data_IF_408883115080
#
_entry.id   IF_408883115080
#
_cell.length_a   1.000
_cell.length_b   1.000
_cell.length_c   1.000
_cell.angle_alpha   90.00
_cell.angle_beta   90.00
_cell.angle_gamma   90.00
#
_symmetry.space_group_name_H-M   'P 1'
#
loop_
_entity.id
_entity.type
_entity.pdbx_description
1 polymer ?
#
# COMPACT_ATOMS: atom_id res chain seq x y z
N UNK A 1 25.55 -37.24 -26.66
CA UNK A 1 24.87 -37.06 -25.26
C UNK A 1 24.56 -35.68 -25.25
N UNK A 2 23.95 -34.92 -25.05
CA UNK A 2 23.90 -33.85 -25.24
C UNK A 2 23.76 -32.60 -24.19
N UNK A 3 24.84 -32.55 -23.51
CA UNK A 3 25.30 -32.11 -22.48
C UNK A 3 23.88 -31.48 -21.43
N UNK A 4 23.29 -31.68 -20.82
CA UNK A 4 22.53 -30.70 -19.58
C UNK A 4 22.85 -29.38 -20.00
N UNK A 5 24.11 -28.89 -19.96
CA UNK A 5 24.72 -28.08 -20.18
C UNK A 5 24.03 -26.61 -21.29
N UNK A 6 23.84 -27.64 -22.58
CA UNK A 6 23.69 -27.59 -24.22
C UNK A 6 22.37 -26.57 -24.01
N UNK A 7 21.47 -27.64 -23.19
CA UNK A 7 19.78 -27.53 -22.64
C UNK A 7 19.84 -26.57 -21.92
N UNK A 8 20.40 -26.42 -20.79
CA UNK A 8 20.52 -24.94 -19.59
C UNK A 8 21.07 -23.84 -20.64
N UNK A 9 21.93 -23.91 -21.30
CA UNK A 9 22.10 -22.86 -22.44
C UNK A 9 21.28 -22.18 -23.21
N UNK A 10 20.67 -22.89 -23.94
CA UNK A 10 19.58 -22.73 -24.64
C UNK A 10 17.90 -22.37 -24.09
N UNK A 11 18.20 -22.58 -22.35
CA UNK A 11 16.96 -22.31 -21.72
C UNK A 11 17.40 -20.95 -21.44
N UNK A 12 18.59 -20.22 -21.24
CA UNK A 12 19.09 -19.42 -20.79
C UNK A 12 19.23 -18.34 -21.98
N UNK A 13 19.38 -18.55 -23.24
CA UNK A 13 19.54 -17.47 -24.49
C UNK A 13 17.62 -17.72 -25.19
N UNK A 14 16.90 -18.92 -24.36
CA UNK A 14 15.70 -18.25 -24.50
C UNK A 14 14.83 -16.97 -23.73
N UNK A 15 15.58 -16.54 -22.62
CA UNK A 15 15.24 -15.56 -22.34
C UNK A 15 15.99 -14.35 -23.00
N UNK A 16 15.94 -14.70 -24.34
CA UNK A 16 16.19 -13.29 -24.70
C UNK A 16 14.80 -11.87 -24.15
N UNK A 17 16.07 -11.01 -23.81
CA UNK A 17 15.17 -9.51 -23.73
C UNK A 17 14.14 -9.02 -24.34
N UNK A 18 13.09 -9.37 -23.95
CA UNK A 18 11.81 -9.01 -24.95
C UNK A 18 10.74 -8.35 -23.74
N UNK A 19 10.99 -7.13 -23.54
CA UNK A 19 9.97 -5.93 -23.01
C UNK A 19 8.64 -6.73 -22.43
N UNK A 20 9.41 -7.21 -21.06
CA UNK A 20 8.36 -8.09 -20.13
C UNK A 20 7.55 -6.94 -19.71
N UNK A 21 5.80 -6.93 -19.67
CA UNK A 21 4.98 -6.71 -19.77
C UNK A 21 4.94 -7.57 -18.29
N UNK A 22 4.28 -6.68 -17.25
CA UNK A 22 4.31 -6.92 -15.97
C UNK A 22 3.62 -8.37 -15.14
N UNK A 23 4.50 -9.02 -14.68
CA UNK A 23 3.82 -10.77 -14.11
C UNK A 23 2.88 -10.04 -13.16
N UNK A 24 1.40 -10.72 -13.24
CA UNK A 24 0.69 -10.36 -12.13
C UNK A 24 0.12 -11.76 -11.60
N UNK A 25 0.31 -11.66 -10.22
CA UNK A 25 0.08 -12.48 -9.41
C UNK A 25 -1.04 -12.28 -8.18
N UNK A 26 -2.42 -13.36 -8.44
CA UNK A 26 -3.34 -12.98 -7.65
C UNK A 26 -3.27 -13.90 -6.16
N UNK A 27 -2.62 -12.95 -5.30
CA UNK A 27 -2.98 -13.95 -3.96
C UNK A 27 -4.28 -14.62 -3.45
N UNK A 28 -4.44 -16.25 -3.98
CA UNK A 28 -5.45 -16.76 -2.77
C UNK A 28 -5.49 -16.70 -1.52
N UNK A 29 -3.80 -17.10 -0.93
CA UNK A 29 -3.92 -17.33 0.28
C UNK A 29 -3.87 -16.25 1.41
N UNK A 30 -3.35 -14.76 0.79
CA UNK A 30 -3.33 -13.33 1.44
C UNK A 30 -4.56 -13.24 1.59
N UNK A 31 -5.82 -12.48 2.08
CA UNK A 31 -6.84 -11.68 1.78
C UNK A 31 -6.56 -10.38 1.88
N UNK A 32 -5.38 -9.50 2.32
CA UNK A 32 -5.33 -8.47 1.91
C UNK A 32 -4.51 -7.94 0.89
N UNK A 33 -3.80 -8.79 0.07
CA UNK A 33 -3.08 -8.52 -1.15
C UNK A 33 -3.47 -8.99 -2.50
N UNK A 34 -4.46 -8.26 -3.25
CA UNK A 34 -5.18 -8.93 -4.14
C UNK A 34 -4.32 -8.86 -5.52
N UNK A 35 -3.20 -8.38 -5.49
CA UNK A 35 -1.97 -7.77 -6.68
C UNK A 35 -0.61 -7.80 -6.47
N UNK A 36 0.18 -8.60 -7.14
CA UNK A 36 1.62 -8.49 -7.32
C UNK A 36 1.86 -7.92 -8.39
N UNK A 37 3.17 -7.24 -9.05
CA UNK A 37 3.50 -6.96 -10.07
C UNK A 37 5.05 -7.25 -9.95
N UNK A 38 5.28 -7.79 -10.66
CA UNK A 38 7.06 -7.87 -10.80
C UNK A 38 6.87 -7.19 -12.25
N UNK A 39 8.03 -6.23 -12.35
CA UNK A 39 8.43 -5.69 -13.21
C UNK A 39 10.22 -5.21 -13.08
N UNK A 40 10.55 -5.56 -14.27
CA UNK A 40 12.33 -5.16 -13.93
C UNK A 40 13.38 -5.68 -12.80
N UNK A 41 12.55 -7.26 -12.36
CA UNK A 41 13.24 -7.24 -10.66
C UNK A 41 12.78 -6.31 -9.62
N UNK A 42 11.73 -5.88 -9.78
CA UNK A 42 10.98 -4.93 -8.65
C UNK A 42 9.60 -5.56 -8.72
N UNK A 43 9.22 -6.14 -7.13
CA UNK A 43 8.15 -6.05 -6.84
C UNK A 43 7.29 -5.16 -6.70
N UNK A 44 6.16 -5.17 -6.97
CA UNK A 44 4.85 -4.30 -6.07
C UNK A 44 3.58 -5.31 -5.71
N UNK A 45 3.51 -4.67 -4.44
CA UNK A 45 2.02 -5.25 -3.70
C UNK A 45 0.88 -4.52 -3.52
N UNK A 46 -0.09 -4.85 -4.06
CA UNK A 46 -1.22 -3.98 -4.03
C UNK A 46 -2.12 -5.02 -2.97
N UNK A 47 -2.76 -3.75 -1.70
CA UNK A 47 -3.92 -4.82 -1.20
C UNK A 47 -5.01 -4.11 -1.82
N UNK A 48 -6.09 -4.93 -1.52
CA UNK A 48 -7.14 -4.27 -1.69
C UNK A 48 -7.79 -3.07 -1.10
N UNK A 49 -8.69 -2.56 -1.13
CA UNK A 49 -9.55 -1.22 -0.72
C UNK A 49 -9.83 -1.53 0.74
N UNK A 50 -8.64 -0.72 1.91
CA UNK A 50 -9.24 -0.43 2.74
C UNK A 50 -10.00 0.47 3.24
N UNK A 51 -10.82 0.77 4.74
CA UNK A 51 -11.30 1.91 4.92
C UNK A 51 -10.37 2.71 5.63
N UNK A 52 -9.43 2.60 6.65
CA UNK A 52 -8.80 2.99 7.25
C UNK A 52 -8.12 2.53 8.10
N UNK A 53 -6.33 3.14 8.65
CA UNK A 53 -5.55 2.80 9.40
C UNK A 53 -5.79 2.51 10.62
N UNK A 54 -5.79 1.23 11.00
CA UNK A 54 -6.36 0.61 12.56
C UNK A 54 -5.00 0.59 13.88
N UNK A 55 -4.43 -0.28 13.36
CA UNK A 55 -2.96 -0.43 14.39
C UNK A 55 -1.14 -0.23 13.79
N UNK A 56 -0.39 -0.26 14.22
CA UNK A 56 0.59 -0.36 13.70
C UNK A 56 1.22 -0.62 14.86
N UNK A 57 2.89 -0.87 14.91
CA UNK A 57 4.16 -0.75 15.27
C UNK A 57 5.19 -1.43 15.36
N UNK A 58 6.45 -1.31 16.25
CA UNK A 58 7.29 -2.68 16.22
C UNK A 58 6.72 -3.51 16.91
N UNK A 59 6.67 -4.99 16.53
CA UNK A 59 6.37 -6.40 17.54
C UNK A 59 7.26 -6.27 18.66
N UNK A 60 6.67 -6.62 19.73
CA UNK A 60 7.60 -6.13 20.82
C UNK A 60 8.65 -7.63 21.32
N UNK A 61 8.40 -8.79 20.48
CA UNK A 61 9.10 -9.85 20.58
C UNK A 61 9.41 -10.26 19.49
N UNK A 62 9.02 -9.66 18.54
CA UNK A 62 10.25 -9.73 17.16
C UNK A 62 10.50 -8.22 16.21
N UNK A 63 11.86 -7.69 17.17
CA UNK A 63 12.04 -6.31 16.47
C UNK A 63 12.23 -6.25 15.02
N UNK A 64 12.51 -6.99 14.18
CA UNK A 64 12.90 -7.10 13.29
C UNK A 64 11.43 -7.55 12.36
N UNK A 65 10.15 -7.00 12.55
CA UNK A 65 8.73 -6.79 12.31
C UNK A 65 8.41 -5.35 12.98
N UNK A 66 7.53 -5.19 11.67
CA UNK A 66 6.60 -3.77 11.47
C UNK A 66 5.35 -3.91 11.36
N UNK A 67 4.55 -4.08 12.12
CA UNK A 67 3.00 -4.32 11.64
C UNK A 67 2.13 -3.64 11.17
N UNK A 68 1.30 -3.12 9.91
CA UNK A 68 0.18 -2.84 9.85
C UNK A 68 -0.95 -3.25 9.49
N UNK A 69 -1.87 -2.61 10.56
CA UNK A 69 -3.29 -3.32 10.22
C UNK A 69 -4.44 -1.93 9.52
N UNK A 70 -5.21 -2.55 9.38
CA UNK A 70 -6.10 -1.48 8.58
C UNK A 70 -7.61 -2.54 8.73
N UNK A 71 -8.32 -1.68 8.90
CA UNK A 71 -10.14 -1.59 8.74
C UNK A 71 -10.64 -2.33 7.83
N UNK A 72 -11.45 -2.84 7.94
CA UNK A 72 -12.32 -3.51 6.31
C UNK A 72 -12.73 -2.89 5.98
N UNK A 73 -13.29 -2.35 4.57
CA UNK A 73 -13.97 -1.75 3.86
C UNK A 73 -15.30 -1.70 4.22
N UNK A 74 -16.37 -2.76 3.82
CA UNK A 74 -17.40 -3.41 4.41
C UNK A 74 -17.84 -3.28 6.06
N UNK A 75 -16.88 -3.88 6.64
CA UNK A 75 -17.44 -4.81 8.08
C UNK A 75 -15.92 -3.68 8.62
N UNK A 76 -15.81 -2.41 9.39
CA UNK A 76 -14.86 -2.46 9.95
C UNK A 76 -14.46 -2.89 11.09
N UNK A 77 -15.13 -4.22 12.12
CA UNK A 77 -14.99 -5.02 12.45
C UNK A 77 -13.75 -5.68 12.29
N UNK A 78 -13.80 -6.45 11.06
CA UNK A 78 -12.62 -6.94 10.33
C UNK A 78 -11.47 -6.55 10.59
N UNK A 79 -10.88 -6.92 10.82
CA UNK A 79 -8.80 -5.93 10.58
C UNK A 79 -8.33 -6.78 9.99
N UNK A 80 -7.24 -6.88 8.94
CA UNK A 80 -6.38 -7.33 8.16
C UNK A 80 -4.93 -6.32 8.19
N UNK A 81 -3.92 -7.38 8.64
CA UNK A 81 -2.77 -6.70 8.49
C UNK A 81 -1.72 -7.26 8.36
N UNK A 82 -0.73 -7.03 7.82
CA UNK A 82 0.77 -7.18 7.03
C UNK A 82 1.94 -6.51 7.91
N UNK A 83 3.19 -7.33 7.50
CA UNK A 83 4.29 -7.17 8.32
C UNK A 83 5.34 -5.92 7.35
N UNK A 84 5.35 -4.80 7.86
CA UNK A 84 7.10 -4.57 6.93
C UNK A 84 8.33 -5.37 8.00
N UNK A 85 9.75 -5.77 7.32
CA UNK A 85 10.19 -6.44 7.55
C UNK A 85 12.14 -5.52 7.70
N UNK A 86 12.72 -5.67 8.48
CA UNK A 86 13.65 -5.28 8.83
C UNK A 86 14.58 -5.53 7.20
N UNK A 87 15.43 -4.77 6.70
CA UNK A 87 16.00 -4.71 5.28
C UNK A 87 16.75 -5.91 4.95
N UNK A 88 16.95 -6.87 4.12
CA UNK A 88 17.90 -7.72 3.64
C UNK A 88 18.87 -7.05 2.84
N UNK A 89 20.36 -7.58 2.61
CA UNK A 89 20.87 -7.03 2.04
C UNK A 89 21.30 -7.16 0.53
N UNK A 90 20.89 -5.23 0.27
CA UNK A 90 20.90 -4.86 -0.94
C UNK A 90 19.79 -4.32 -0.98
N UNK A 91 18.42 -4.11 -0.37
CA UNK A 91 17.25 -3.54 0.17
C UNK A 91 17.21 -2.56 0.76
N UNK A 92 16.63 -1.19 0.40
CA UNK A 92 17.00 0.19 1.01
C UNK A 92 15.44 0.56 1.23
N UNK A 93 14.96 1.15 1.97
CA UNK A 93 13.85 1.91 2.39
C UNK A 93 14.15 3.13 1.58
N UNK A 94 13.33 3.66 0.85
CA UNK A 94 13.53 5.00 0.01
C UNK A 94 12.57 5.43 0.67
N UNK A 95 11.19 5.45 1.32
CA UNK A 95 10.27 6.48 1.77
C UNK A 95 8.75 6.39 1.78
N UNK A 96 8.18 6.89 2.56
CA UNK A 96 6.59 7.12 2.50
C UNK A 96 5.74 8.11 1.30
N UNK A 97 5.31 7.33 0.63
CA UNK A 97 4.53 8.44 -0.68
C UNK A 97 3.07 8.19 -0.38
N UNK A 98 2.34 9.68 -0.63
CA UNK A 98 1.03 9.34 -0.84
C UNK A 98 0.42 10.07 -2.38
N UNK A 99 -0.67 9.05 -2.73
CA UNK A 99 -1.09 9.28 -3.83
C UNK A 99 -2.78 8.88 -4.08
N UNK A 100 -3.01 8.74 -5.40
CA UNK A 100 -4.12 8.49 -5.74
C UNK A 100 -4.27 7.93 -7.37
N UNK A 101 -5.08 6.32 -7.35
CA UNK A 101 -5.18 6.15 -8.60
C UNK A 101 -6.21 5.72 -8.82
N UNK A 102 -7.00 5.18 -10.56
CA UNK A 102 -7.69 4.35 -10.46
C UNK A 102 -7.58 2.77 -9.64
N UNK A 103 -8.68 2.42 -9.36
CA UNK A 103 -8.75 0.84 -8.64
C UNK A 103 -8.42 -0.12 -9.51
N UNK A 104 -7.71 -1.07 -8.91
CA UNK A 104 -7.42 -1.93 -9.70
C UNK A 104 -8.56 -2.77 -9.87
N UNK A 105 -9.55 -3.23 -8.84
CA UNK A 105 -10.52 -3.76 -9.06
C UNK A 105 -12.00 -2.88 -8.64
N UNK A 106 -12.92 -2.78 -9.72
CA UNK A 106 -13.52 -1.59 -9.26
C UNK A 106 -14.54 -2.52 -8.38
N UNK A 107 -14.84 -1.85 -7.09
CA UNK A 107 -15.33 -2.15 -5.99
C UNK A 107 -16.32 -1.13 -5.98
N UNK A 108 -17.45 -2.41 -5.99
CA UNK A 108 -19.07 -1.88 -5.66
C UNK A 108 -19.36 -1.29 -4.28
N UNK A 109 -20.05 -0.15 -3.98
CA UNK A 109 -20.42 0.14 -2.80
C UNK A 109 -21.87 0.32 -3.12
N UNK A 110 -22.89 -0.73 -2.94
CA UNK A 110 -24.28 -0.63 -2.39
C UNK A 110 -24.56 0.40 -0.96
N UNK A 111 -25.56 1.78 -1.19
CA UNK A 111 -26.07 2.16 -0.17
C UNK A 111 -27.68 2.66 -0.58
N UNK A 112 -28.61 3.21 0.19
CA UNK A 112 -30.07 2.81 0.35
C UNK A 112 -29.84 4.85 0.59
N UNK A 113 -30.54 5.02 -0.68
CA UNK A 113 -30.91 6.55 -0.53
C UNK A 113 -32.14 6.62 -1.24
N UNK A 114 -33.02 7.57 -0.10
CA UNK A 114 -34.50 7.66 -0.20
C UNK A 114 -35.69 6.13 -0.93
N UNK A 115 -35.19 4.91 0.02
CA UNK A 115 -35.36 3.59 -0.22
C UNK A 115 -35.19 2.65 -1.56
N UNK A 116 -34.32 3.61 -2.39
CA UNK A 116 -33.80 3.28 -3.98
C UNK A 116 -32.06 2.44 -2.91
N UNK A 117 -32.14 1.30 -3.47
CA UNK A 117 -30.50 0.63 -3.62
C UNK A 117 -29.86 1.31 -4.68
N UNK A 118 -28.78 2.47 -4.27
CA UNK A 118 -27.52 2.42 -5.47
C UNK A 118 -26.98 1.76 -5.49
N UNK A 119 -25.56 2.29 -6.24
CA UNK A 119 -24.57 1.42 -6.34
C UNK A 119 -23.28 1.95 -7.08
N UNK A 120 -22.22 2.89 -6.25
CA UNK A 120 -21.65 3.71 -6.65
C UNK A 120 -19.97 3.22 -6.51
N UNK A 121 -19.30 3.40 -7.69
CA UNK A 121 -18.44 2.80 -8.03
C UNK A 121 -16.80 3.93 -7.57
N UNK A 122 -15.51 3.15 -7.49
CA UNK A 122 -14.65 4.32 -7.10
C UNK A 122 -13.96 5.01 -8.47
N UNK A 123 -14.36 6.07 -9.02
CA UNK A 123 -13.09 6.63 -9.56
C UNK A 123 -11.84 6.93 -9.69
N UNK A 124 -11.71 7.05 -8.18
CA UNK A 124 -10.09 7.49 -7.81
C UNK A 124 -10.24 6.81 -6.54
N UNK A 125 -9.42 5.91 -5.98
CA UNK A 125 -8.96 5.24 -4.96
C UNK A 125 -7.65 5.96 -4.46
N UNK A 126 -7.44 6.58 -3.08
CA UNK A 126 -6.03 6.84 -2.58
C UNK A 126 -5.03 5.84 -1.54
N UNK A 127 -4.26 6.12 -1.54
CA UNK A 127 -3.02 5.45 -0.89
C UNK A 127 -2.05 6.01 -0.35
N UNK A 128 -0.97 5.26 0.28
CA UNK A 128 -0.11 5.25 1.04
C UNK A 128 1.44 4.33 0.27
N UNK A 129 2.09 4.52 -0.08
CA UNK A 129 3.09 3.76 -0.59
C UNK A 129 4.43 4.00 0.00
N UNK A 130 4.87 2.66 0.78
CA UNK A 130 6.11 2.13 1.40
C UNK A 130 6.72 1.88 -0.11
N UNK A 131 8.02 2.68 -0.51
CA UNK A 131 9.04 2.46 -1.58
C UNK A 131 10.35 2.05 -0.93
N UNK A 132 10.67 0.92 -1.66
CA UNK A 132 12.19 0.45 -1.40
C UNK A 132 12.60 0.39 -2.61
N UNK A 133 14.03 -0.10 -3.15
CA UNK A 133 14.75 -0.34 -4.46
C UNK A 133 14.15 -1.81 -4.92
N UNK A 134 14.04 -2.64 -4.22
CA UNK A 134 13.20 -4.05 -4.58
C UNK A 134 12.14 -3.92 -4.58
N UNK A 135 11.33 -3.10 -4.61
CA UNK A 135 9.89 -3.34 -4.58
C UNK A 135 8.84 -2.16 -3.69
N UNK A 136 7.60 -2.42 -3.92
CA UNK A 136 6.88 -1.20 -3.37
C UNK A 136 5.67 -1.97 -2.62
N UNK A 137 5.42 -1.39 -1.69
CA UNK A 137 3.79 -1.22 -0.61
C UNK A 137 2.65 -0.88 -1.15
N UNK A 138 1.71 -0.54 -1.94
CA UNK A 138 0.55 0.22 -2.31
C UNK A 138 -0.34 -0.47 -1.25
N UNK A 139 -0.86 0.61 -0.19
CA UNK A 139 -1.61 0.13 0.75
C UNK A 139 -3.09 1.47 0.33
N UNK A 140 -4.47 0.38 -0.35
CA UNK A 140 -5.47 1.51 -0.79
C UNK A 140 -6.46 1.65 0.43
N UNK A 141 -6.25 3.24 0.69
CA UNK A 141 -7.38 3.46 1.94
C UNK A 141 -8.43 4.68 1.55
N UNK A 142 -9.62 4.42 1.70
CA UNK A 142 -10.79 5.13 1.42
C UNK A 142 -10.86 6.16 2.39
N UNK A 143 -10.55 6.34 3.32
CA UNK A 143 -10.84 7.60 4.05
C UNK A 143 -9.84 8.92 4.36
N UNK A 144 -8.15 8.40 3.34
CA UNK A 144 -7.45 9.42 2.80
C UNK A 144 -8.10 10.39 2.04
N UNK A 145 -9.24 10.19 1.31
CA UNK A 145 -10.22 10.49 0.54
C UNK A 145 -10.80 12.35 1.64
N UNK A 146 -11.07 11.68 2.82
CA UNK A 146 -11.49 13.03 3.78
C UNK A 146 -10.60 14.09 3.87
N UNK A 147 -8.92 13.65 3.85
CA UNK A 147 -8.21 14.24 4.63
C UNK A 147 -7.70 15.73 3.08
N UNK A 148 -8.66 15.48 2.02
CA UNK A 148 -8.41 16.37 1.28
C UNK A 148 -9.14 17.22 1.03
N UNK A 149 -10.51 16.94 1.97
CA UNK A 149 -12.24 18.03 1.83
C UNK A 149 -11.51 19.06 2.75
N UNK A 150 -11.33 20.61 2.47
CA UNK A 150 -11.44 21.81 3.37
C UNK A 150 -12.60 21.24 4.27
N UNK A 151 -13.28 21.21 3.87
CA UNK A 151 -14.86 21.28 4.90
C UNK A 151 -14.70 20.59 5.91
N UNK A 152 -13.91 19.29 5.78
CA UNK A 152 -14.03 18.13 6.77
C UNK A 152 -12.51 18.49 7.99
N UNK A 153 -11.69 19.64 7.51
CA UNK A 153 -10.46 19.84 8.41
C UNK A 153 -10.46 19.95 9.53
N UNK A 154 -11.40 20.29 10.16
CA UNK A 154 -12.02 21.08 12.04
C UNK A 154 -12.57 20.08 12.26
N UNK A 155 -13.07 18.78 11.78
CA UNK A 155 -13.78 17.93 12.51
C UNK A 155 -12.14 16.92 13.75
N UNK A 156 -13.08 16.45 14.57
CA UNK A 156 -12.26 15.68 15.58
C UNK A 156 -11.80 14.62 14.57
N UNK A 157 -12.36 14.03 13.90
CA UNK A 157 -12.33 12.79 13.30
C UNK A 157 -10.90 13.28 11.96
N UNK A 158 -11.09 14.19 11.18
CA UNK A 158 -10.20 14.48 10.13
C UNK A 158 -8.59 14.83 11.04
N UNK A 159 -8.74 15.18 12.55
CA UNK A 159 -7.60 15.62 13.38
C UNK A 159 -6.49 14.32 13.88
N UNK A 160 -7.37 13.38 13.98
CA UNK A 160 -7.19 12.10 14.67
C UNK A 160 -6.34 11.14 13.42
N UNK A 161 -7.42 10.88 12.43
CA UNK A 161 -6.15 10.48 11.03
C UNK A 161 -5.50 11.28 10.43
N UNK A 162 -5.35 12.37 10.54
CA UNK A 162 -3.81 12.85 10.25
C UNK A 162 -2.70 12.55 11.09
N UNK A 163 -3.08 12.84 12.54
CA UNK A 163 -1.74 12.11 13.52
C UNK A 163 -1.63 10.85 13.54
N UNK A 164 -2.96 10.14 13.47
CA UNK A 164 -2.42 8.54 13.01
C UNK A 164 -1.21 8.28 11.97
N UNK A 165 -1.86 9.45 10.93
CA UNK A 165 -0.75 9.29 9.47
C UNK A 165 0.80 9.71 10.03
N UNK A 166 0.76 10.39 10.68
CA UNK A 166 1.96 11.06 11.34
C UNK A 166 2.91 10.63 11.88
N UNK A 167 2.31 9.70 13.21
CA UNK A 167 2.71 8.37 14.20
C UNK A 167 3.45 7.65 13.14
N UNK A 168 2.40 6.88 12.67
CA UNK A 168 2.83 5.76 11.48
C UNK A 168 4.19 6.20 10.44
N UNK A 169 4.00 7.41 9.62
CA UNK A 169 5.23 8.10 9.25
C UNK A 169 6.83 7.43 10.13
N UNK A 170 6.66 8.37 11.64
CA UNK A 170 7.76 8.51 12.04
C UNK A 170 8.14 7.17 12.63
N UNK A 171 7.31 6.52 12.78
CA UNK A 171 7.18 4.91 13.86
C UNK A 171 7.88 4.04 12.68
N UNK A 172 7.88 4.12 11.17
CA UNK A 172 8.27 3.55 10.16
C UNK A 172 9.55 4.34 9.41
N UNK A 173 9.58 5.30 10.08
CA UNK A 173 11.31 6.14 9.93
C UNK A 173 12.43 5.93 10.74
N UNK A 174 11.57 5.64 12.07
CA UNK A 174 12.33 5.07 13.13
C UNK A 174 12.78 4.01 13.00
N UNK A 175 11.90 2.66 12.71
CA UNK A 175 11.96 1.55 12.28
C UNK A 175 13.46 1.03 11.23
N UNK A 176 13.16 1.83 10.44
CA UNK A 176 14.49 2.24 9.45
C UNK A 176 15.63 2.56 9.72
N UNK A 177 15.47 2.98 10.76
CA UNK A 177 16.59 4.16 11.06
C UNK A 177 16.92 5.61 9.93
N UNK A 178 16.11 6.05 9.79
CA UNK A 178 15.90 7.43 8.92
C UNK A 178 15.37 8.41 9.90
N UNK A 179 15.64 9.36 9.12
CA UNK A 179 14.96 10.75 9.52
C UNK A 179 14.22 10.94 8.26
N UNK A 180 12.50 11.56 9.70
CA UNK A 180 11.60 11.87 8.72
C UNK A 180 11.81 13.45 8.49
N UNK A 181 11.33 13.89 7.34
CA UNK A 181 11.34 15.47 7.24
C UNK A 181 10.28 16.39 8.07
N UNK A 182 10.78 17.66 8.62
CA UNK A 182 10.11 18.10 9.27
C UNK A 182 8.67 18.40 8.65
N UNK A 183 7.38 18.19 9.69
CA UNK A 183 5.75 18.42 9.36
C UNK A 183 5.38 17.66 8.92
N UNK A 184 5.93 16.36 8.60
CA UNK A 184 5.49 15.24 8.07
C UNK A 184 4.71 14.81 6.78
N UNK A 185 5.03 13.72 6.27
CA UNK A 185 5.03 13.99 4.39
C UNK A 185 3.49 14.24 4.12
N UNK A 186 2.65 13.21 4.85
CA UNK A 186 1.24 13.45 4.57
C UNK A 186 0.48 14.89 5.06
N UNK A 187 1.20 15.54 5.85
CA UNK A 187 0.68 17.43 5.79
C UNK A 187 1.47 17.63 4.25
N UNK A 188 2.68 17.70 3.95
CA UNK A 188 2.94 18.40 2.37
C UNK A 188 2.21 18.46 1.33
N UNK A 189 1.90 16.65 1.84
CA UNK A 189 0.43 16.11 0.66
C UNK A 189 -1.17 16.84 0.54
N UNK A 190 -1.43 16.89 1.54
CA UNK A 190 -2.83 17.54 1.79
C UNK A 190 -2.78 18.83 1.47
N UNK A 191 -1.67 19.36 1.72
CA UNK A 191 -1.67 21.09 1.28
C UNK A 191 -1.39 21.13 0.04
N UNK A 192 -0.61 20.54 -1.02
CA UNK A 192 -0.17 20.37 -2.48
C UNK A 192 -1.62 19.99 -2.87
N UNK A 193 -2.76 18.95 -2.23
CA UNK A 193 -3.67 17.88 -2.92
C UNK A 193 -5.16 18.32 -2.34
N UNK A 194 -5.08 19.53 -1.39
CA UNK A 194 -6.76 20.02 -0.72
C UNK A 194 -7.16 21.05 -1.59
N UNK A 195 -8.62 20.73 -2.17
CA UNK A 195 -9.39 21.65 -3.02
C UNK A 195 -9.86 22.93 -2.37
#
# INVERSE_FOLDING_TARGET
>A
MDSILERLKEKKLGIEVNNQKPVFITMKEKPLFIKVEIDNSRTLYHTKIMMDLYAFGVNKNQKHKFFISFRGLFNQRKVEAFNLFSLKEGDKFLGIFYGYRKPIKNVAVKYEENGITKVSTFSKIYYIRFKFNKGDIFCYLKGISRLLKKESSETKYYKSLVNKFLNLEREVYEFYGKKLPKGGLIKEWIIKKQK
#
